data_IF_228741805035
#
_entry.id   IF_228741805035
#
_cell.length_a   1.000
_cell.length_b   1.000
_cell.length_c   1.000
_cell.angle_alpha   90.00
_cell.angle_beta   90.00
_cell.angle_gamma   90.00
#
_symmetry.space_group_name_H-M   'P 1'
#
loop_
_entity.id
_entity.type
_entity.pdbx_description
1 polymer ?
#
# COMPACT_ATOMS: atom_id res chain seq x y z
N UNK A 1 -39.17 -30.45 20.40
CA UNK A 1 -38.59 -30.23 19.05
C UNK A 1 -38.32 -29.12 18.23
N UNK A 2 -37.15 -28.80 18.10
CA UNK A 2 -36.80 -27.61 17.68
C UNK A 2 -35.70 -27.76 16.48
N UNK A 3 -36.02 -27.52 15.16
CA UNK A 3 -35.26 -27.45 14.52
C UNK A 3 -35.67 -26.43 13.34
N UNK A 4 -34.58 -25.02 13.31
CA UNK A 4 -33.57 -24.94 12.01
C UNK A 4 -32.24 -24.34 11.82
N UNK A 5 -31.89 -23.96 10.89
CA UNK A 5 -31.70 -24.43 9.47
C UNK A 5 -30.27 -23.85 9.07
N UNK A 6 -30.36 -24.79 8.14
CA UNK A 6 -28.62 -24.43 7.03
C UNK A 6 -27.82 -23.66 6.73
N UNK A 7 -26.98 -23.63 7.07
CA UNK A 7 -25.98 -22.07 7.24
C UNK A 7 -25.73 -21.65 5.64
N UNK A 8 -26.49 -20.42 5.34
CA UNK A 8 -26.02 -20.20 3.45
C UNK A 8 -24.56 -19.93 3.58
N UNK A 9 -24.62 -20.48 2.41
CA UNK A 9 -23.29 -20.08 1.26
C UNK A 9 -22.36 -19.02 1.27
N UNK A 10 -21.27 -19.12 1.55
CA UNK A 10 -20.47 -17.56 1.81
C UNK A 10 -20.66 -17.19 0.31
N UNK A 11 -20.87 -15.77 0.28
CA UNK A 11 -21.02 -14.90 -0.43
C UNK A 11 -19.81 -14.71 -1.60
N UNK A 12 -19.44 -14.61 -2.66
CA UNK A 12 -18.86 -14.26 -3.63
C UNK A 12 -17.55 -13.20 -2.92
N UNK A 13 -16.54 -13.22 -2.40
CA UNK A 13 -15.57 -12.17 -1.23
C UNK A 13 -15.88 -10.85 -2.32
N UNK A 14 -16.51 -10.09 -1.61
CA UNK A 14 -16.56 -8.13 -2.09
C UNK A 14 -15.08 -7.66 -2.34
N UNK A 15 -14.99 -7.94 -3.53
CA UNK A 15 -14.26 -7.25 -4.51
C UNK A 15 -13.86 -6.12 -3.68
N UNK A 16 -12.79 -6.02 -2.75
CA UNK A 16 -12.17 -5.04 -1.82
C UNK A 16 -12.15 -3.82 -2.28
N UNK A 17 -12.63 -2.89 -2.71
CA UNK A 17 -12.73 -1.50 -3.06
C UNK A 17 -10.88 -1.19 -3.18
N UNK A 18 -10.83 -0.98 -4.55
CA UNK A 18 -9.05 -0.23 -4.71
C UNK A 18 -9.04 1.00 -3.89
N UNK A 19 -8.64 0.64 -2.59
CA UNK A 19 -8.45 1.59 -1.98
C UNK A 19 -7.04 2.32 -2.55
N UNK A 20 -7.33 3.83 -3.11
CA UNK A 20 -5.65 4.28 -3.58
C UNK A 20 -4.76 4.63 -2.45
N UNK A 21 -4.12 3.60 -2.49
CA UNK A 21 -3.17 3.74 -1.57
C UNK A 21 -2.55 2.36 -0.83
N UNK A 22 -3.70 1.13 -1.05
CA UNK A 22 -3.74 -0.06 -1.01
C UNK A 22 -2.21 -0.54 -1.44
N UNK A 23 -1.18 -1.30 -0.41
CA UNK A 23 0.01 -1.75 -0.21
C UNK A 23 -0.51 -3.04 -1.18
N UNK A 24 0.57 -3.61 -1.71
CA UNK A 24 0.08 -4.50 -3.19
C UNK A 24 1.37 -5.75 -2.58
N UNK A 25 0.89 -6.71 -2.28
CA UNK A 25 2.30 -7.96 -2.29
C UNK A 25 2.23 -8.48 -3.35
N UNK A 26 3.66 -8.10 -3.64
CA UNK A 26 4.22 -8.43 -4.82
C UNK A 26 6.07 -9.28 -4.32
N UNK A 27 5.86 -9.86 -5.35
CA UNK A 27 7.49 -10.96 -5.60
C UNK A 27 8.77 -9.90 -5.85
N UNK A 28 9.17 -9.26 -5.12
CA UNK A 28 10.31 -8.44 -5.63
C UNK A 28 11.54 -9.09 -5.13
N UNK A 29 12.78 -9.53 -5.41
CA UNK A 29 14.21 -9.82 -5.47
C UNK A 29 14.96 -8.45 -4.85
N UNK A 30 15.38 -8.61 -3.56
CA UNK A 30 16.24 -8.29 -2.44
C UNK A 30 17.08 -8.98 -2.26
N UNK A 31 18.73 -7.72 -2.29
CA UNK A 31 19.44 -8.22 -1.82
C UNK A 31 19.72 -8.88 -0.63
N UNK A 32 20.32 -9.94 0.61
CA UNK A 32 20.80 -10.71 1.39
C UNK A 32 21.44 -9.60 2.26
N UNK A 33 22.07 -8.88 1.86
CA UNK A 33 22.74 -7.59 3.04
C UNK A 33 21.44 -6.53 3.39
N UNK A 34 20.80 -5.83 2.10
CA UNK A 34 19.95 -4.55 2.47
C UNK A 34 18.44 -5.50 3.13
N UNK A 35 18.32 -6.81 3.04
CA UNK A 35 17.25 -7.50 4.01
C UNK A 35 17.72 -7.70 5.28
N UNK A 36 19.03 -8.18 5.40
CA UNK A 36 19.64 -8.00 7.17
C UNK A 36 19.50 -6.33 7.71
N UNK A 37 20.05 -5.58 6.99
CA UNK A 37 19.59 -4.36 7.44
C UNK A 37 18.33 -4.19 7.85
N UNK A 38 17.46 -4.15 7.57
CA UNK A 38 15.61 -3.62 7.86
C UNK A 38 15.26 -4.71 8.60
N UNK A 39 15.74 -5.84 8.50
CA UNK A 39 15.16 -6.84 9.52
C UNK A 39 15.64 -7.02 10.85
N UNK A 40 17.38 -6.50 10.81
CA UNK A 40 17.78 -6.39 12.36
C UNK A 40 16.93 -5.27 13.14
N UNK A 41 16.41 -4.14 12.41
CA UNK A 41 15.70 -3.10 13.11
C UNK A 41 14.59 -3.40 13.74
N UNK A 42 14.06 -5.04 14.05
CA UNK A 42 13.23 -5.26 14.18
C UNK A 42 12.04 -4.83 13.42
N UNK A 43 10.68 -5.93 13.92
CA UNK A 43 9.04 -5.93 13.28
C UNK A 43 9.09 -4.25 13.00
N UNK A 44 8.35 -4.38 11.70
CA UNK A 44 7.91 -3.07 10.93
C UNK A 44 9.08 -2.92 9.70
N UNK A 45 10.08 -3.80 9.72
CA UNK A 45 11.00 -3.51 8.19
C UNK A 45 10.60 -3.52 7.49
N UNK A 46 8.94 -3.98 6.86
CA UNK A 46 8.63 -4.12 5.23
C UNK A 46 8.22 -2.53 5.04
N UNK A 47 7.19 -1.71 6.27
CA UNK A 47 7.21 -0.72 5.90
C UNK A 47 8.55 0.40 5.67
N UNK A 48 9.55 -0.26 6.53
CA UNK A 48 10.64 1.01 6.39
C UNK A 48 11.08 1.21 5.20
N UNK A 49 11.50 -0.33 4.76
CA UNK A 49 12.25 -0.46 3.56
C UNK A 49 11.17 -0.27 2.00
N UNK A 50 9.94 0.09 2.30
CA UNK A 50 9.06 0.66 1.96
C UNK A 50 8.80 2.03 1.74
N UNK A 51 9.37 2.61 2.69
CA UNK A 51 9.26 4.22 2.73
C UNK A 51 10.56 4.55 2.01
N UNK A 52 11.78 3.83 2.36
CA UNK A 52 12.89 3.90 1.50
C UNK A 52 12.96 3.88 0.00
N UNK A 53 12.15 2.81 -0.13
CA UNK A 53 12.05 2.58 -1.74
C UNK A 53 10.67 3.92 -1.98
N UNK A 54 10.09 4.44 -1.05
CA UNK A 54 9.38 5.68 -2.03
C UNK A 54 10.11 6.78 -1.79
N UNK A 55 10.80 7.23 -0.40
CA UNK A 55 11.88 8.44 -0.84
C UNK A 55 13.10 8.54 -2.24
N UNK A 56 13.32 6.72 -2.45
CA UNK A 56 14.26 6.89 -3.59
C UNK A 56 13.93 7.00 -4.90
N UNK A 57 12.66 6.67 -4.84
CA UNK A 57 11.43 7.19 -6.28
C UNK A 57 11.03 7.74 -6.12
N UNK A 58 10.63 8.94 -4.87
CA UNK A 58 10.42 10.30 -5.44
C UNK A 58 8.51 10.29 -5.22
N UNK A 59 7.79 9.18 -4.87
CA UNK A 59 6.58 8.75 -4.87
C UNK A 59 6.09 9.27 -3.63
N UNK A 60 6.79 9.82 -2.66
CA UNK A 60 6.37 9.89 -0.93
C UNK A 60 6.63 11.26 -0.70
N UNK A 61 5.94 11.97 -1.01
CA UNK A 61 6.13 13.06 -0.99
C UNK A 61 4.01 13.56 -0.58
N UNK A 62 3.61 13.26 0.76
CA UNK A 62 3.07 13.84 1.62
C UNK A 62 3.22 15.62 1.13
N UNK A 63 2.60 16.48 0.57
CA UNK A 63 3.10 17.82 0.25
C UNK A 63 4.09 17.89 -1.15
N UNK A 64 3.51 17.43 -2.02
CA UNK A 64 3.72 17.71 -3.51
C UNK A 64 2.20 17.92 -4.10
N UNK A 65 1.69 19.24 -3.89
CA UNK A 65 0.68 19.62 -4.37
C UNK A 65 1.14 19.65 -6.06
N UNK A 66 0.68 19.45 -6.77
CA UNK A 66 0.89 19.25 -8.25
C UNK A 66 1.20 20.53 -8.56
N UNK A 67 2.79 21.40 -9.20
CA UNK A 67 2.27 22.73 -9.25
C UNK A 67 1.91 22.84 -10.99
N UNK A 68 1.61 21.37 -11.39
CA UNK A 68 0.67 21.57 -12.62
C UNK A 68 -0.49 22.10 -12.93
N UNK A 69 -1.22 21.63 -11.13
CA UNK A 69 -2.49 22.20 -10.88
C UNK A 69 -2.79 23.90 -10.43
N UNK A 70 -2.28 24.71 -9.81
CA UNK A 70 -1.82 26.29 -9.50
C UNK A 70 -1.78 26.62 -10.73
N UNK A 71 -1.02 26.37 -11.96
CA UNK A 71 -0.70 27.59 -12.75
C UNK A 71 -1.42 27.91 -13.49
N UNK A 72 -3.07 27.21 -13.98
CA UNK A 72 -2.95 27.09 -14.74
C UNK A 72 -4.71 27.62 -14.66
N UNK A 73 -4.60 28.31 -13.72
CA UNK A 73 -5.85 28.83 -13.58
C UNK A 73 -5.45 30.71 -13.08
N UNK A 74 -4.43 31.13 -13.54
CA UNK A 74 -4.85 32.41 -13.61
C UNK A 74 -4.02 33.63 -14.85
N UNK A 75 -4.29 32.36 -16.09
CA UNK A 75 -4.00 33.29 -17.54
C UNK A 75 -5.55 33.49 -18.06
N UNK A 76 -5.89 35.02 -17.92
CA UNK A 76 -6.99 35.43 -17.80
C UNK A 76 -7.53 35.11 -19.17
#
# INVERSE_FOLDING_TARGET
MFKPAAPKAPTPADKRPNVPGAKELVSLRIDRSVLDHFQSGGPGWQDRINNALRQAAGVGGDDAVTPDELNSSNDG
#
